data_IF_275570074648
#
_entry.id   IF_275570074648
#
_cell.length_a   1.000
_cell.length_b   1.000
_cell.length_c   1.000
_cell.angle_alpha   90.00
_cell.angle_beta   90.00
_cell.angle_gamma   90.00
#
_symmetry.space_group_name_H-M   'P 1'
#
loop_
_entity.id
_entity.type
_entity.pdbx_description
1 polymer ?
#
# COMPACT_ATOMS: atom_id res chain seq x y z
N UNK A 1 -9.35 1.85 -9.58
CA UNK A 1 -9.89 3.19 -8.77
C UNK A 1 -10.40 2.65 -7.59
N UNK A 2 -10.49 2.99 -6.00
CA UNK A 2 -11.12 1.90 -4.96
C UNK A 2 -12.27 2.22 -4.97
N UNK A 3 -12.85 2.87 -6.03
CA UNK A 3 -14.66 3.12 -5.98
C UNK A 3 -14.96 4.16 -5.12
N UNK A 4 -16.81 3.94 -4.98
CA UNK A 4 -17.11 5.27 -4.05
C UNK A 4 -17.08 4.03 -2.60
N UNK A 5 -16.67 4.70 -0.88
CA UNK A 5 -16.94 4.53 -0.26
C UNK A 5 -17.61 5.37 0.80
N UNK A 6 -18.56 4.85 1.36
CA UNK A 6 -19.40 5.69 2.15
C UNK A 6 -20.08 7.12 1.58
N UNK A 7 -20.46 6.91 0.02
CA UNK A 7 -21.12 8.08 -0.29
C UNK A 7 -19.94 9.17 -0.87
N UNK A 8 -18.60 8.84 -0.90
CA UNK A 8 -17.47 9.44 -1.33
C UNK A 8 -16.54 8.98 -2.68
N UNK A 9 -16.39 9.60 -3.42
CA UNK A 9 -15.24 8.96 -4.07
C UNK A 9 -13.66 9.18 -3.24
N UNK A 10 -13.39 7.76 -4.06
CA UNK A 10 -11.90 7.85 -3.39
C UNK A 10 -11.00 8.59 -4.26
N UNK A 11 -11.22 9.73 -4.70
CA UNK A 11 -9.93 10.61 -4.87
C UNK A 11 -10.41 11.95 -4.40
N UNK A 12 -11.79 12.02 -3.79
CA UNK A 12 -12.15 13.19 -2.60
C UNK A 12 -11.29 13.01 -1.69
N UNK A 13 -11.47 11.41 -0.96
CA UNK A 13 -10.63 11.17 0.78
C UNK A 13 -9.07 10.92 0.42
N UNK A 14 -8.21 11.06 -1.43
CA UNK A 14 -6.83 10.68 -1.57
C UNK A 14 -6.41 12.49 -1.22
N UNK A 15 -7.15 13.12 -0.66
CA UNK A 15 -6.59 14.54 -0.45
C UNK A 15 -6.37 15.02 0.37
N UNK A 16 -4.98 16.17 0.19
CA UNK A 16 -5.21 17.28 1.25
C UNK A 16 -6.20 17.80 2.15
N UNK A 17 -6.59 18.21 1.47
CA UNK A 17 -7.35 19.35 1.61
C UNK A 17 -8.80 18.34 2.32
N UNK A 18 -9.26 16.71 2.38
CA UNK A 18 -10.22 16.31 2.77
C UNK A 18 -9.39 15.84 4.65
N UNK A 19 -8.30 15.41 3.88
CA UNK A 19 -7.02 15.14 5.12
C UNK A 19 -7.11 16.26 6.05
N UNK A 20 -7.15 17.16 5.03
CA UNK A 20 -7.43 18.28 6.39
C UNK A 20 -8.31 18.92 7.54
N UNK A 21 -9.51 18.36 6.29
CA UNK A 21 -10.92 18.81 6.92
C UNK A 21 -11.40 18.04 8.40
N UNK A 22 -11.65 16.99 7.42
CA UNK A 22 -11.88 15.52 8.31
C UNK A 22 -10.50 14.02 8.63
N UNK A 23 -9.51 14.53 9.30
CA UNK A 23 -8.56 13.28 9.06
C UNK A 23 -9.04 12.01 9.73
N UNK A 24 -10.07 12.06 10.61
CA UNK A 24 -10.89 10.66 10.99
C UNK A 24 -11.37 10.19 10.04
N UNK A 25 -12.40 10.42 9.18
CA UNK A 25 -12.40 9.86 7.82
C UNK A 25 -11.55 9.23 6.75
N UNK A 26 -10.70 10.16 6.54
CA UNK A 26 -9.40 9.65 5.50
C UNK A 26 -8.52 8.54 6.40
N UNK A 27 -8.57 8.55 7.62
CA UNK A 27 -8.09 7.26 8.86
C UNK A 27 -8.77 5.94 8.45
N UNK A 28 -10.24 5.95 8.76
CA UNK A 28 -10.85 5.51 8.76
C UNK A 28 -10.82 4.93 7.09
N UNK A 29 -10.78 5.45 6.25
CA UNK A 29 -11.08 5.09 4.67
C UNK A 29 -9.42 4.15 4.48
N UNK A 30 -8.62 4.47 4.88
CA UNK A 30 -7.04 3.90 5.09
C UNK A 30 -7.08 2.83 5.95
N UNK A 31 -7.78 2.68 6.79
CA UNK A 31 -7.89 1.32 7.36
C UNK A 31 -8.57 0.39 7.02
N UNK A 32 -10.05 0.81 6.36
CA UNK A 32 -11.07 0.01 5.37
C UNK A 32 -10.17 -1.06 4.60
N UNK A 33 -8.96 0.22 3.71
CA UNK A 33 -7.91 -0.26 2.42
C UNK A 33 -7.52 -1.21 3.20
N UNK A 34 -6.53 -1.04 4.15
CA UNK A 34 -5.37 -1.87 4.80
C UNK A 34 -5.77 -3.29 5.09
N UNK A 35 -7.24 -3.46 5.89
CA UNK A 35 -8.02 -4.53 6.21
C UNK A 35 -8.17 -5.32 4.66
N UNK A 36 -9.17 -4.35 3.63
CA UNK A 36 -9.15 -5.35 2.70
C UNK A 36 -7.80 -5.69 1.80
N UNK A 37 -6.64 -5.14 2.26
CA UNK A 37 -5.19 -5.35 1.09
C UNK A 37 -4.37 -6.60 2.18
N UNK A 38 -4.98 -6.49 3.58
CA UNK A 38 -4.35 -7.72 4.05
C UNK A 38 -5.09 -9.07 3.86
N UNK A 39 -6.60 -8.83 3.46
CA UNK A 39 -6.96 -10.09 3.14
C UNK A 39 -6.64 -10.59 1.60
N UNK A 40 -5.87 -9.74 0.92
CA UNK A 40 -5.76 -9.74 -0.76
C UNK A 40 -4.38 -10.92 -1.01
N UNK A 41 -4.52 -11.78 -2.14
CA UNK A 41 -3.22 -12.63 -1.89
C UNK A 41 -2.73 -11.90 -3.63
N UNK A 42 -1.20 -12.23 -3.80
CA UNK A 42 -0.81 -11.97 -4.81
C UNK A 42 -1.66 -13.05 -5.90
N UNK A 43 -1.85 -12.13 -7.16
CA UNK A 43 -2.61 -13.09 -8.48
C UNK A 43 -1.39 -13.18 -9.21
N UNK A 44 -1.48 -14.32 -10.51
CA UNK A 44 -0.39 -14.80 -11.37
C UNK A 44 -0.12 -13.73 -11.87
N UNK A 45 0.02 -12.55 -12.31
CA UNK A 45 0.62 -11.25 -12.82
C UNK A 45 1.99 -11.04 -11.98
N UNK A 46 1.35 -10.45 -10.82
CA UNK A 46 2.84 -10.37 -9.54
C UNK A 46 3.57 -11.65 -9.69
N UNK A 47 3.93 -12.86 -9.85
CA UNK A 47 3.97 -13.87 -9.73
C UNK A 47 5.30 -14.31 -10.78
N UNK A 48 4.58 -13.58 -12.39
CA UNK A 48 4.96 -13.56 -13.40
C UNK A 48 5.97 -12.80 -13.28
N UNK A 49 5.90 -11.27 -12.69
CA UNK A 49 7.17 -10.81 -12.73
C UNK A 49 7.88 -11.31 -11.77
N UNK A 50 7.95 -12.09 -10.11
CA UNK A 50 8.96 -12.51 -9.81
C UNK A 50 10.00 -13.50 -10.66
N UNK A 51 9.46 -14.75 -11.57
CA UNK A 51 9.74 -15.40 -12.36
C UNK A 51 10.72 -14.71 -13.69
N UNK A 52 10.36 -13.80 -13.46
CA UNK A 52 11.16 -12.71 -14.36
C UNK A 52 12.12 -12.37 -14.74
N UNK A 53 12.25 -11.53 -13.26
CA UNK A 53 13.40 -11.30 -12.03
C UNK A 53 14.39 -12.46 -12.13
N UNK A 54 13.86 -14.08 -11.51
CA UNK A 54 14.88 -14.86 -11.73
C UNK A 54 15.49 -15.22 -13.19
N UNK A 55 14.44 -15.30 -13.91
CA UNK A 55 15.13 -15.45 -15.28
C UNK A 55 15.99 -15.16 -16.29
N UNK A 56 16.04 -13.23 -15.91
CA UNK A 56 17.24 -12.24 -16.40
C UNK A 56 18.24 -12.35 -15.49
N UNK A 57 18.28 -12.99 -14.40
CA UNK A 57 19.24 -13.05 -13.55
C UNK A 57 20.24 -14.44 -13.97
N UNK A 58 19.45 -15.42 -13.97
CA UNK A 58 19.76 -16.98 -14.33
C UNK A 58 20.88 -16.65 -15.89
N UNK A 59 20.18 -15.86 -16.68
CA UNK A 59 21.36 -15.22 -18.40
C UNK A 59 22.27 -14.60 -18.07
N UNK A 60 22.32 -13.52 -17.35
CA UNK A 60 23.69 -12.63 -16.57
C UNK A 60 23.14 -12.42 -15.11
N UNK A 61 23.88 -12.86 -14.32
CA UNK A 61 24.14 -12.50 -12.75
C UNK A 61 24.19 -10.94 -12.56
N UNK A 62 24.48 -9.96 -13.39
CA UNK A 62 24.85 -8.49 -13.64
C UNK A 62 23.29 -7.96 -13.83
N UNK A 63 22.50 -8.62 -14.68
CA UNK A 63 21.24 -7.89 -15.06
C UNK A 63 20.19 -8.00 -13.45
N UNK A 64 19.79 -6.75 -14.06
CA UNK A 64 18.85 -5.91 -12.94
C UNK A 64 17.53 -5.82 -13.03
N UNK A 65 16.87 -5.85 -11.80
CA UNK A 65 15.24 -6.09 -12.64
C UNK A 65 14.87 -4.76 -11.53
N UNK A 66 14.02 -3.90 -12.13
CA UNK A 66 13.41 -2.96 -10.70
C UNK A 66 11.55 -2.99 -11.37
N UNK A 67 10.62 -3.44 -10.18
CA UNK A 67 9.68 -2.95 -10.19
C UNK A 67 9.11 -1.29 -10.11
N UNK A 68 8.45 -0.63 -10.52
CA UNK A 68 8.47 0.85 -10.15
C UNK A 68 6.65 0.33 -10.57
N UNK A 69 6.17 0.85 -9.26
CA UNK A 69 4.80 0.51 -9.14
C UNK A 69 4.08 1.96 -8.41
N UNK A 70 2.61 1.78 -9.01
CA UNK A 70 1.82 3.50 -8.93
C UNK A 70 0.94 2.47 -7.39
N UNK A 71 0.94 1.41 -7.14
CA UNK A 71 0.13 0.79 -6.51
C UNK A 71 0.48 0.79 -4.87
N UNK A 72 -0.41 0.85 -3.68
CA UNK A 72 0.23 1.41 -2.49
C UNK A 72 -0.07 -0.25 -1.40
N UNK A 73 0.00 -1.66 -2.23
CA UNK A 73 -0.63 -2.22 -1.72
C UNK A 73 0.28 -3.36 -1.09
N UNK A 74 1.44 -3.17 -1.59
CA UNK A 74 2.69 -4.32 -0.91
C UNK A 74 2.81 -5.62 -1.56
N UNK A 75 1.76 -5.77 -2.58
CA UNK A 75 1.08 -7.14 -3.13
C UNK A 75 2.96 -7.49 -4.51
N UNK A 76 3.32 -6.55 -4.50
CA UNK A 76 4.86 -7.18 -4.90
C UNK A 76 5.70 -7.95 -4.16
N UNK A 77 6.29 -7.08 -3.45
CA UNK A 77 6.64 -7.62 -2.64
C UNK A 77 6.05 -8.51 -1.58
N UNK A 78 4.98 -8.98 -1.67
CA UNK A 78 4.50 -10.13 -0.80
C UNK A 78 4.53 -11.40 -1.80
N UNK A 79 4.42 -11.13 -3.45
CA UNK A 79 4.74 -12.09 -4.13
C UNK A 79 5.91 -12.69 -3.91
N UNK A 80 7.19 -11.81 -3.38
CA UNK A 80 8.31 -12.22 -4.00
C UNK A 80 9.68 -11.28 -4.72
N UNK A 81 8.61 -10.02 -4.95
CA UNK A 81 9.58 -9.44 -5.52
C UNK A 81 10.67 -8.57 -4.98
N UNK A 82 12.21 -8.39 -5.30
CA UNK A 82 13.11 -8.23 -3.95
C UNK A 82 13.41 -6.74 -4.84
N UNK A 83 13.25 -6.16 -5.70
CA UNK A 83 13.63 -4.54 -5.98
C UNK A 83 12.31 -4.01 -6.57
N UNK A 84 11.69 -2.96 -5.38
CA UNK A 84 10.10 -2.63 -6.10
C UNK A 84 10.03 -0.96 -5.39
N UNK A 85 9.73 -0.27 -6.06
CA UNK A 85 9.85 1.46 -5.98
C UNK A 85 8.46 1.51 -5.85
N UNK A 86 7.82 1.82 -5.12
CA UNK A 86 6.30 2.29 -4.55
C UNK A 86 6.52 4.15 -4.61
N UNK A 87 5.69 4.02 -6.00
CA UNK A 87 6.02 5.91 -5.99
C UNK A 87 4.80 6.41 -5.25
N UNK A 88 4.12 5.75 -4.70
CA UNK A 88 3.18 6.72 -4.15
C UNK A 88 3.32 6.40 -2.86
N UNK A 89 3.71 5.70 -2.03
CA UNK A 89 4.09 5.59 -0.41
C UNK A 89 3.28 3.83 -0.59
N UNK A 90 3.19 3.67 0.90
CA UNK A 90 2.36 2.54 1.34
C UNK A 90 1.25 2.70 1.84
N UNK A 91 0.42 1.61 2.01
CA UNK A 91 -0.69 1.98 3.15
C UNK A 91 -0.29 1.24 4.20
N UNK A 92 0.79 0.15 4.64
CA UNK A 92 1.20 0.00 5.99
C UNK A 92 2.95 1.02 6.31
N UNK A 93 2.65 2.19 5.74
CA UNK A 93 4.22 3.00 6.19
C UNK A 93 3.47 4.18 6.44
N UNK A 94 3.41 4.30 8.07
CA UNK A 94 2.83 6.15 8.61
C UNK A 94 3.75 6.99 8.65
N UNK A 95 3.44 8.38 8.15
CA UNK A 95 4.71 9.11 7.98
C UNK A 95 4.27 10.19 9.42
N UNK A 96 4.87 10.80 10.70
CA UNK A 96 5.09 11.96 10.95
C UNK A 96 4.66 13.29 10.85
N UNK A 97 3.70 14.04 10.67
CA UNK A 97 3.21 15.09 10.15
C UNK A 97 4.72 16.34 10.30
N UNK A 98 4.97 16.17 11.93
CA UNK A 98 5.45 17.04 12.99
C UNK A 98 6.86 16.85 12.24
N UNK A 99 7.22 15.15 12.23
CA UNK A 99 9.07 15.07 12.34
C UNK A 99 9.83 14.28 11.06
N UNK A 100 8.93 14.10 10.36
CA UNK A 100 9.26 13.14 9.04
C UNK A 100 9.39 11.88 9.15
N UNK A 101 8.99 11.46 10.52
CA UNK A 101 9.52 10.01 11.10
C UNK A 101 8.87 8.71 10.25
N UNK A 102 9.03 8.39 9.53
CA UNK A 102 8.31 7.41 9.05
C UNK A 102 8.93 5.61 9.45
N UNK A 103 7.27 4.95 9.66
CA UNK A 103 7.69 3.72 10.38
C UNK A 103 6.55 2.76 10.13
N UNK A 104 6.73 1.81 9.99
CA UNK A 104 5.85 0.36 9.14
C UNK A 104 4.89 -0.12 10.27
N UNK A 105 3.71 -0.20 10.23
CA UNK A 105 2.91 -1.10 10.79
C UNK A 105 1.72 -1.38 10.10
N UNK A 106 1.68 -3.00 11.03
CA UNK A 106 0.77 -4.03 9.82
C UNK A 106 -0.12 -4.49 11.11
N UNK A 107 -0.18 -3.66 12.59
CA UNK A 107 -1.10 -3.61 13.08
C UNK A 107 -2.95 -3.81 13.05
N UNK A 108 -3.95 -4.29 12.97
CA UNK A 108 -4.97 -4.56 13.09
C UNK A 108 -6.17 -4.51 13.66
N UNK A 109 -6.68 -2.89 14.26
CA UNK A 109 -6.51 -1.76 14.13
C UNK A 109 -5.11 -1.22 13.93
N UNK A 110 -4.97 -0.50 13.03
CA UNK A 110 -3.70 0.55 13.04
C UNK A 110 -3.37 1.21 14.37
N UNK A 111 -4.28 1.34 14.63
CA UNK A 111 -4.22 1.89 16.48
C UNK A 111 -5.48 1.42 17.38
N UNK A 112 -5.45 2.27 18.62
CA UNK A 112 -6.60 1.67 19.51
C UNK A 112 -7.71 2.42 19.62
N UNK A 113 -7.61 3.21 18.78
CA UNK A 113 -8.97 4.29 18.33
C UNK A 113 -9.89 3.72 17.60
N UNK A 114 -9.86 2.32 16.95
CA UNK A 114 -10.46 1.88 15.89
C UNK A 114 -11.00 0.74 16.44
N UNK A 115 -10.60 0.07 17.84
CA UNK A 115 -11.05 -0.28 18.66
C UNK A 115 -12.62 -0.59 18.81
N UNK A 116 -12.76 0.37 18.89
CA UNK A 116 -14.22 0.88 19.88
C UNK A 116 -15.44 1.20 18.76
N UNK A 117 -15.28 1.09 17.57
CA UNK A 117 -16.44 1.19 16.56
C UNK A 117 -16.80 0.13 15.74
N UNK A 118 -17.43 -1.05 17.18
CA UNK A 118 -18.21 -1.46 16.06
C UNK A 118 -19.64 -1.57 16.01
#
# INVERSE_FOLDING_TARGET
>A
AWGDWRGYRATQLDSLEMFTKSPSLVWEFNQYRRNLVMNSMPNAAHKALVNYEEYIKSIDRRNTFTIITQNIDGLHTTAGSKDVVEMHGSLFKTRCLKCSHITTNWDDPICPAFISNG
#
